data_IF_728858428930
#
_entry.id   IF_728858428930
#
_cell.length_a   1.000
_cell.length_b   1.000
_cell.length_c   1.000
_cell.angle_alpha   90.00
_cell.angle_beta   90.00
_cell.angle_gamma   90.00
#
_symmetry.space_group_name_H-M   'P 1'
#
loop_
_entity.id
_entity.type
_entity.pdbx_description
1 polymer ?
#
# COMPACT_ATOMS: atom_id res chain seq x y z
N UNK A 1 5.43 3.89 18.61
CA UNK A 1 5.19 4.15 16.85
C UNK A 1 5.96 2.88 16.53
N UNK A 2 5.84 1.77 15.24
CA UNK A 2 6.29 0.98 14.67
C UNK A 2 7.11 1.51 13.85
N UNK A 3 7.03 2.22 12.91
CA UNK A 3 7.59 2.89 11.64
C UNK A 3 7.37 4.12 11.67
N UNK A 4 8.33 5.14 11.21
CA UNK A 4 7.85 6.52 11.35
C UNK A 4 6.60 6.71 10.23
N UNK A 5 5.86 8.17 10.47
CA UNK A 5 4.71 8.65 10.03
C UNK A 5 4.77 8.15 8.22
N UNK A 6 5.62 8.69 8.21
CA UNK A 6 6.02 8.82 6.41
C UNK A 6 5.65 7.19 5.82
N UNK A 7 6.64 6.58 6.54
CA UNK A 7 6.74 5.01 6.38
C UNK A 7 5.37 4.12 6.23
N UNK A 8 4.54 4.92 7.54
CA UNK A 8 3.28 3.69 7.50
C UNK A 8 2.21 4.90 6.58
N UNK A 9 2.20 5.69 6.45
CA UNK A 9 1.40 6.44 5.33
C UNK A 9 1.88 6.12 3.66
N UNK A 10 3.20 5.86 3.54
CA UNK A 10 3.44 5.11 2.37
C UNK A 10 3.00 3.40 2.03
N UNK A 11 3.10 2.50 3.22
CA UNK A 11 2.87 1.37 3.00
C UNK A 11 1.28 0.98 2.72
N UNK A 12 0.41 2.40 3.64
CA UNK A 12 -1.47 2.58 3.37
C UNK A 12 -1.67 2.50 2.21
N UNK A 13 -0.71 4.09 1.76
CA UNK A 13 -1.46 4.10 0.36
C UNK A 13 -0.71 3.23 -0.75
N UNK A 14 0.34 2.34 -0.88
CA UNK A 14 0.21 1.39 -1.79
C UNK A 14 -0.41 0.02 -1.50
N UNK A 15 -0.92 -0.62 -0.34
CA UNK A 15 -1.81 -1.74 0.46
C UNK A 15 -3.16 -1.05 -0.20
N UNK A 16 -3.70 0.11 -0.25
CA UNK A 16 -4.77 0.88 -1.05
C UNK A 16 -4.95 0.93 -2.23
N UNK A 17 -4.06 1.30 -3.01
CA UNK A 17 -3.35 1.33 -4.66
C UNK A 17 -3.53 -0.09 -5.08
N UNK A 18 -3.23 -1.16 -4.69
CA UNK A 18 -3.37 -2.46 -4.63
C UNK A 18 -4.66 -2.92 -4.91
N UNK A 19 -5.09 -2.78 -3.47
CA UNK A 19 -6.67 -3.39 -3.24
C UNK A 19 -7.78 -2.43 -4.03
N UNK A 20 -7.34 -1.46 -4.60
CA UNK A 20 -8.36 -0.87 -5.91
C UNK A 20 -8.56 -1.23 -7.04
N UNK A 21 -8.12 -2.61 -7.06
CA UNK A 21 -8.57 -3.22 -8.09
C UNK A 21 -9.25 -4.33 -8.06
N UNK A 22 -9.82 -4.66 -6.80
CA UNK A 22 -10.29 -5.86 -6.57
C UNK A 22 -11.77 -5.56 -6.59
N UNK A 23 -12.71 -6.37 -7.09
CA UNK A 23 -13.94 -6.15 -7.47
C UNK A 23 -14.78 -5.60 -6.47
N UNK A 24 -15.64 -4.16 -7.06
CA UNK A 24 -15.20 -3.50 -8.04
C UNK A 24 -14.38 -2.60 -7.22
N UNK A 25 -13.34 -2.58 -8.97
CA UNK A 25 -12.68 -1.50 -9.36
C UNK A 25 -13.34 -0.43 -8.96
N UNK A 26 -12.45 0.58 -8.00
CA UNK A 26 -12.39 1.39 -7.21
C UNK A 26 -11.38 2.78 -7.29
N UNK A 27 -10.55 2.74 -8.64
CA UNK A 27 -9.84 3.66 -9.05
C UNK A 27 -9.70 3.51 -10.82
N UNK A 28 -10.91 4.11 -11.12
CA UNK A 28 -11.43 4.44 -12.80
C UNK A 28 -11.52 5.51 -13.15
N UNK A 29 -11.48 6.41 -12.22
CA UNK A 29 -11.75 7.78 -13.01
C UNK A 29 -10.35 8.68 -12.35
N UNK A 30 -9.84 9.88 -13.11
CA UNK A 30 -9.33 10.75 -12.24
C UNK A 30 -9.44 11.24 -10.96
N UNK A 31 -10.96 11.80 -10.67
CA UNK A 31 -11.34 11.78 -9.45
C UNK A 31 -11.01 11.35 -8.64
N UNK A 32 -11.57 9.87 -8.98
CA UNK A 32 -11.03 8.93 -7.44
C UNK A 32 -9.49 8.50 -7.63
N UNK A 33 -8.67 9.36 -8.63
CA UNK A 33 -7.06 9.33 -8.11
C UNK A 33 -6.73 10.59 -7.10
N UNK A 34 -7.35 11.52 -7.74
CA UNK A 34 -7.40 12.67 -7.04
C UNK A 34 -7.56 12.65 -5.20
N UNK A 35 -8.39 12.00 -5.08
CA UNK A 35 -9.26 11.48 -4.17
C UNK A 35 -8.14 10.20 -2.67
N UNK A 36 -7.47 9.70 -3.75
CA UNK A 36 -6.83 8.39 -3.20
C UNK A 36 -5.29 9.35 -3.20
N UNK A 37 -4.99 10.37 -4.17
CA UNK A 37 -3.80 11.07 -3.64
C UNK A 37 -3.83 12.11 -2.60
N UNK A 38 -4.81 12.84 -2.54
CA UNK A 38 -5.27 13.95 -1.22
C UNK A 38 -5.44 12.77 0.00
N UNK A 39 -6.67 11.69 0.18
CA UNK A 39 -5.95 10.32 1.13
C UNK A 39 -4.94 10.39 2.03
N UNK A 40 -3.92 9.94 1.13
CA UNK A 40 -2.58 9.70 1.80
C UNK A 40 -1.27 11.05 1.78
N UNK A 41 -2.24 12.44 1.18
CA UNK A 41 -1.25 13.28 1.58
C UNK A 41 0.02 13.24 0.93
N UNK A 42 -0.12 12.57 -0.46
CA UNK A 42 0.80 13.19 -1.47
C UNK A 42 0.95 14.52 -2.15
N UNK A 43 2.42 15.31 -2.38
CA UNK A 43 2.18 16.61 -3.26
C UNK A 43 2.90 16.60 -4.11
N UNK A 44 3.48 17.78 -4.56
CA UNK A 44 4.26 17.78 -6.05
C UNK A 44 2.87 17.91 -6.96
N UNK A 45 3.70 17.15 -8.21
CA UNK A 45 3.56 16.95 -10.00
C UNK A 45 2.48 16.23 -9.75
N UNK A 46 1.03 16.95 -10.17
CA UNK A 46 -0.27 16.14 -11.02
C UNK A 46 -0.25 16.49 -11.76
N UNK A 47 -0.36 15.43 -13.24
CA UNK A 47 -0.92 15.92 -14.62
C UNK A 47 -2.38 15.55 -14.61
N UNK A 48 -2.93 15.16 -13.87
CA UNK A 48 -4.80 15.24 -13.71
C UNK A 48 -5.62 14.32 -14.74
N UNK A 49 -4.88 13.77 -15.65
CA UNK A 49 -5.41 13.66 -16.58
C UNK A 49 -5.14 11.72 -16.99
N UNK A 50 -5.88 11.03 -18.05
CA UNK A 50 -6.00 9.76 -18.09
C UNK A 50 -4.51 8.66 -18.68
N UNK A 51 -3.44 10.12 -18.89
CA UNK A 51 -2.27 9.01 -18.93
C UNK A 51 -1.39 8.75 -17.41
N UNK A 52 -2.02 9.64 -16.45
CA UNK A 52 -1.25 9.43 -15.00
C UNK A 52 -2.23 8.34 -14.49
N UNK A 53 -3.44 8.22 -14.93
CA UNK A 53 -4.95 7.55 -13.92
C UNK A 53 -3.93 5.89 -14.91
N UNK A 54 -3.76 5.63 -15.66
CA UNK A 54 -3.80 4.77 -16.28
C UNK A 54 -1.81 3.70 -16.27
N UNK A 55 -1.04 5.28 -15.65
CA UNK A 55 0.12 4.72 -15.32
C UNK A 55 0.68 4.16 -13.92
N UNK A 56 -0.72 5.20 -12.95
CA UNK A 56 -0.77 4.37 -11.66
C UNK A 56 -1.62 3.24 -11.45
N UNK A 57 -2.52 3.12 -12.44
CA UNK A 57 -3.12 1.62 -12.10
C UNK A 57 -2.49 0.52 -12.67
N UNK A 58 -1.16 0.65 -13.39
CA UNK A 58 -0.43 0.00 -13.99
C UNK A 58 0.75 -0.36 -12.75
N UNK A 59 1.33 0.62 -11.59
CA UNK A 59 1.58 -0.02 -10.76
C UNK A 59 1.12 -1.09 -10.08
N UNK A 60 -0.19 -1.52 -9.93
CA UNK A 60 -1.05 -2.40 -8.81
C UNK A 60 -0.26 -4.15 -8.71
N UNK A 61 -0.10 -4.46 -10.18
CA UNK A 61 0.40 -5.63 -10.22
C UNK A 61 2.44 -5.50 -9.35
N UNK A 62 3.12 -4.70 -9.66
CA UNK A 62 4.54 -4.57 -9.50
C UNK A 62 3.66 -4.39 -7.85
N UNK A 63 3.44 -3.47 -7.12
CA UNK A 63 3.38 -3.15 -5.74
C UNK A 63 2.57 -4.33 -4.99
N UNK A 64 1.99 -5.04 -5.75
CA UNK A 64 1.07 -6.34 -5.38
C UNK A 64 2.41 -7.58 -5.14
N UNK A 65 3.35 -7.57 -6.35
CA UNK A 65 4.47 -8.31 -6.05
C UNK A 65 5.35 -7.97 -4.55
N UNK A 66 5.63 -7.02 -4.71
CA UNK A 66 6.39 -6.67 -3.75
C UNK A 66 6.23 -6.87 -2.57
N UNK A 67 4.63 -6.44 -2.06
CA UNK A 67 4.13 -6.58 -0.98
C UNK A 67 3.54 -7.96 -0.58
N UNK A 68 3.71 -9.12 -1.90
CA UNK A 68 3.48 -9.91 -1.36
C UNK A 68 5.00 -11.39 -1.33
N UNK A 69 5.95 -10.51 -1.46
CA UNK A 69 7.46 -11.26 -1.36
C UNK A 69 7.45 -11.86 -0.61
N UNK A 70 9.04 -12.98 -0.29
CA UNK A 70 9.47 -13.03 0.55
C UNK A 70 10.38 -12.00 1.02
N UNK A 71 11.07 -12.08 2.10
CA UNK A 71 11.96 -10.83 2.59
C UNK A 71 13.12 -10.39 1.35
N UNK A 72 13.86 -12.12 1.28
CA UNK A 72 15.12 -11.99 -0.40
C UNK A 72 14.54 -11.55 -1.16
N UNK A 73 13.40 -11.88 -1.90
CA UNK A 73 12.94 -11.43 -3.22
C UNK A 73 12.56 -9.97 -2.91
N UNK A 74 12.00 -9.26 -1.97
CA UNK A 74 11.42 -8.36 -1.79
C UNK A 74 12.50 -7.29 -1.71
N UNK A 75 13.64 -7.75 -1.24
CA UNK A 75 15.43 -6.37 -1.10
C UNK A 75 15.70 -6.43 -3.11
N UNK A 76 15.51 -7.52 -3.58
CA UNK A 76 15.55 -7.06 -4.94
C UNK A 76 15.04 -6.23 -5.57
N UNK A 77 13.46 -6.79 -5.48
CA UNK A 77 12.76 -5.40 -5.81
C UNK A 77 13.06 -4.04 -5.64
N UNK A 78 12.86 -3.99 -4.46
CA UNK A 78 13.03 -2.74 -3.55
C UNK A 78 14.31 -1.96 -4.47
N UNK A 79 15.74 -2.79 -4.38
CA UNK A 79 16.86 -2.25 -5.07
C UNK A 79 16.82 -2.17 -6.69
N UNK A 80 16.30 -2.72 -6.73
CA UNK A 80 15.86 -2.56 -8.55
C UNK A 80 15.11 -0.98 -9.16
N UNK A 81 13.56 -1.02 -8.25
CA UNK A 81 13.02 -0.05 -8.08
C UNK A 81 13.66 1.20 -7.99
N UNK A 82 14.55 1.11 -6.82
CA UNK A 82 15.36 2.41 -6.23
C UNK A 82 16.38 3.11 -7.47
N UNK A 83 16.94 1.50 -8.05
CA UNK A 83 18.29 1.81 -9.08
C UNK A 83 17.57 2.73 -9.97
N UNK A 84 16.50 2.36 -11.01
CA UNK A 84 15.88 2.43 -12.21
C UNK A 84 15.20 4.05 -12.01
N UNK A 85 14.74 4.07 -10.98
CA UNK A 85 13.97 5.48 -10.27
C UNK A 85 15.54 6.48 -10.30
N UNK A 86 16.66 6.13 -10.03
CA UNK A 86 17.56 7.36 -9.67
C UNK A 86 17.56 7.77 -8.65
N UNK A 87 17.21 7.20 -7.82
CA UNK A 87 16.55 7.54 -6.32
C UNK A 87 17.78 8.05 -5.18
N UNK A 88 18.04 9.45 -5.01
CA UNK A 88 19.29 9.65 -4.11
C UNK A 88 18.12 10.32 -2.63
N UNK A 89 17.81 9.59 -1.83
CA UNK A 89 17.38 9.99 -0.71
C UNK A 89 17.95 11.47 0.33
N UNK A 90 16.84 12.16 0.27
CA UNK A 90 17.39 13.91 1.02
C UNK A 90 16.34 14.07 1.81
N UNK A 91 17.05 14.24 2.98
CA UNK A 91 15.92 15.19 4.72
C UNK A 91 14.92 16.22 3.62
N UNK A 92 13.79 16.57 3.71
CA UNK A 92 12.35 17.30 3.35
C UNK A 92 11.66 17.75 4.51
N UNK A 93 11.25 19.21 4.54
CA UNK A 93 10.11 19.37 5.91
C UNK A 93 8.90 19.72 5.01
N UNK A 94 7.66 19.21 5.17
CA UNK A 94 6.78 20.22 4.77
C UNK A 94 5.35 19.48 5.38
N UNK A 95 4.16 20.59 5.66
CA UNK A 95 3.03 19.84 6.03
C UNK A 95 2.04 18.66 5.30
N UNK A 96 1.63 17.70 5.82
CA UNK A 96 1.80 17.64 7.25
C UNK A 96 2.81 16.89 8.06
N UNK A 97 4.14 16.40 7.41
CA UNK A 97 5.20 15.83 7.85
C UNK A 97 6.28 16.77 8.15
N UNK A 98 6.78 16.56 9.45
CA UNK A 98 8.47 16.96 9.89
C UNK A 98 9.32 16.59 9.34
N UNK A 99 10.58 16.69 9.52
CA UNK A 99 11.27 15.92 8.23
C UNK A 99 11.47 14.33 8.12
N UNK A 100 11.47 14.19 6.71
CA UNK A 100 11.19 13.02 6.30
C UNK A 100 11.98 12.75 4.88
N UNK A 101 12.08 11.65 4.47
CA UNK A 101 12.80 11.29 3.36
C UNK A 101 12.14 11.57 2.09
N UNK A 102 12.44 11.93 1.28
CA UNK A 102 12.09 11.94 -0.08
C UNK A 102 13.51 11.53 -1.16
N UNK A 103 13.26 11.00 -2.27
CA UNK A 103 14.59 10.54 -2.85
C UNK A 103 14.17 10.44 -4.34
N UNK A 104 13.49 11.17 -4.81
CA UNK A 104 12.98 11.61 -6.35
C UNK A 104 12.64 13.58 -6.22
N UNK A 105 12.79 13.73 -7.19
CA UNK A 105 11.85 15.43 -7.41
C UNK A 105 10.78 15.64 -7.19
N UNK A 106 10.22 16.40 -6.55
CA UNK A 106 8.72 16.99 -6.14
C UNK A 106 8.09 17.04 -7.89
N UNK A 107 8.73 17.72 -8.30
CA UNK A 107 7.77 17.46 -10.10
C UNK A 107 8.31 16.04 -10.90
N UNK A 108 8.67 14.77 -10.16
CA UNK A 108 8.61 13.61 -10.81
C UNK A 108 7.16 13.18 -11.13
N UNK A 109 6.96 12.53 -11.89
CA UNK A 109 5.60 11.73 -12.24
C UNK A 109 4.67 11.25 -11.04
N UNK A 110 3.93 11.09 -11.11
CA UNK A 110 3.25 10.60 -9.76
C UNK A 110 4.02 9.22 -10.06
N UNK A 111 3.42 8.04 -10.80
CA UNK A 111 3.91 6.68 -10.64
C UNK A 111 5.28 6.56 -10.56
N UNK A 112 6.32 7.16 -10.54
CA UNK A 112 7.62 7.23 -9.97
C UNK A 112 7.64 7.34 -8.60
N UNK A 113 7.52 8.79 -8.09
CA UNK A 113 7.23 9.09 -6.68
C UNK A 113 6.30 7.91 -5.95
N UNK A 114 5.47 7.48 -6.37
CA UNK A 114 4.39 6.11 -5.48
C UNK A 114 5.42 5.09 -5.64
N UNK A 115 6.20 4.71 -6.98
CA UNK A 115 7.26 3.48 -6.80
C UNK A 115 8.41 3.75 -5.36
N UNK A 116 8.92 4.84 -5.44
CA UNK A 116 10.03 5.01 -4.51
C UNK A 116 9.84 5.34 -2.90
N UNK A 117 8.60 5.95 -2.98
CA UNK A 117 8.39 6.00 -1.38
C UNK A 117 7.66 4.41 -1.10
N UNK A 118 6.87 4.59 -1.84
CA UNK A 118 7.23 2.37 -1.32
C UNK A 118 8.05 1.86 -1.31
N UNK A 119 9.31 1.59 -2.32
CA UNK A 119 10.70 1.20 -1.95
C UNK A 119 11.18 1.41 -0.80
N UNK A 120 11.23 2.60 -0.67
CA UNK A 120 12.00 3.57 0.70
C UNK A 120 10.90 3.09 1.99
N UNK A 121 10.17 2.77 2.12
CA UNK A 121 9.04 2.62 3.14
C UNK A 121 9.05 0.67 3.22
N UNK A 122 9.31 -0.32 2.30
CA UNK A 122 9.89 -1.36 2.59
C UNK A 122 11.18 -1.41 2.65
N UNK A 123 12.13 -0.58 2.83
CA UNK A 123 13.39 -0.62 3.38
C UNK A 123 13.35 -1.12 5.30
N UNK A 124 12.50 -0.15 5.80
CA UNK A 124 12.10 -0.14 6.85
C UNK A 124 11.00 -1.64 7.47
N UNK A 125 10.65 -1.83 6.40
CA UNK A 125 9.93 -3.61 6.92
C UNK A 125 11.33 -4.92 6.79
N UNK A 126 11.92 -4.54 5.50
CA UNK A 126 13.07 -4.97 5.77
C UNK A 126 13.64 -5.32 6.34
N UNK A 127 14.52 -4.16 7.19
CA UNK A 127 15.17 -3.90 8.63
C UNK A 127 14.70 -4.50 9.87
N UNK A 128 13.44 -3.79 10.27
CA UNK A 128 12.74 -4.34 11.59
C UNK A 128 12.01 -5.88 11.44
N UNK A 129 12.68 -6.57 10.15
CA UNK A 129 11.88 -7.98 9.78
C UNK A 129 10.27 -7.70 9.90
N UNK A 130 9.48 -6.97 9.90
CA UNK A 130 8.16 -6.87 10.17
C UNK A 130 7.03 -7.39 9.09
N UNK A 131 7.68 -8.30 7.97
CA UNK A 131 6.59 -9.04 6.72
C UNK A 131 5.31 -9.51 7.29
N UNK A 132 5.82 -10.26 8.75
CA UNK A 132 4.36 -10.44 9.34
C UNK A 132 3.27 -9.54 8.81
N UNK A 133 3.21 -8.21 8.44
CA UNK A 133 2.39 -7.45 8.83
C UNK A 133 1.91 -7.01 7.51
N UNK A 134 2.31 -7.86 6.28
CA UNK A 134 1.67 -7.78 5.78
C UNK A 134 1.34 -9.06 5.05
N UNK A 135 -0.07 -9.45 3.98
CA UNK A 135 -0.86 -10.34 3.96
C UNK A 135 -1.96 -10.11 3.02
N UNK A 136 -2.58 -11.60 2.61
CA UNK A 136 -3.53 -11.71 2.20
C UNK A 136 -4.65 -11.58 3.22
N UNK A 137 -5.44 -10.76 2.90
CA UNK A 137 -7.25 -10.96 3.47
C UNK A 137 -7.46 -12.82 3.73
N UNK A 138 -8.23 -12.85 5.02
CA UNK A 138 -8.42 -14.10 4.98
C UNK A 138 -9.68 -14.38 4.82
N UNK A 139 -10.53 -13.43 3.56
CA UNK A 139 -11.68 -14.02 3.53
C UNK A 139 -11.21 -14.47 1.86
N UNK A 140 -12.06 -16.18 2.27
CA UNK A 140 -11.51 -17.11 0.92
C UNK A 140 -12.02 -16.66 -0.18
N UNK A 141 -13.14 -15.56 -0.85
CA UNK A 141 -13.50 -14.58 -1.73
C UNK A 141 -12.89 -13.83 -2.14
N UNK A 142 -11.79 -13.15 -1.26
CA UNK A 142 -11.29 -11.66 -1.20
C UNK A 142 -9.34 -12.08 -1.65
N UNK A 143 -9.08 -11.54 -2.88
CA UNK A 143 -7.59 -11.37 -3.17
C UNK A 143 -6.86 -10.22 -2.48
N UNK A 144 -7.80 -8.99 -1.86
CA UNK A 144 -6.80 -7.38 -1.00
C UNK A 144 -5.97 -8.28 0.10
N UNK A 145 -4.96 -7.26 -0.02
CA UNK A 145 -4.12 -7.07 0.82
C UNK A 145 -4.09 -6.54 2.32
N UNK A 146 -3.58 -7.06 2.98
CA UNK A 146 -3.64 -6.41 4.49
C UNK A 146 -2.37 -5.82 4.99
N UNK A 147 -3.02 -4.59 5.68
CA UNK A 147 -1.60 -4.14 6.26
C UNK A 147 -1.74 -4.38 7.94
N UNK A 148 -1.32 -4.96 8.60
CA UNK A 148 -1.45 -4.78 9.91
C UNK A 148 -0.34 -3.57 11.16
N UNK A 149 -1.13 -2.30 10.90
CA UNK A 149 -0.13 -1.63 11.89
C UNK A 149 -0.78 -1.57 13.43
N UNK A 150 -1.40 -2.53 13.96
CA UNK A 150 -1.67 -2.73 15.04
C UNK A 150 -0.69 -3.36 15.92
N UNK A 151 -0.75 -2.94 17.78
CA UNK A 151 0.37 -3.46 18.61
C UNK A 151 0.45 -5.38 18.83
N UNK A 152 -0.65 -5.47 18.64
CA UNK A 152 -1.22 -7.13 18.44
C UNK A 152 -1.35 -8.04 17.55
N UNK A 153 -0.49 -7.58 16.14
CA UNK A 153 -0.82 -8.20 14.94
C UNK A 153 -2.30 -9.49 14.90
N UNK A 154 -3.18 -8.54 14.86
CA UNK A 154 -4.79 -9.02 14.69
C UNK A 154 -5.27 -8.81 13.41
N UNK A 155 -4.92 -8.60 12.97
CA UNK A 155 -5.70 -7.47 11.74
C UNK A 155 -5.77 -8.95 10.38
N UNK A 156 -6.85 -9.59 10.29
CA UNK A 156 -6.77 -10.58 9.25
C UNK A 156 -7.67 -10.13 8.04
N UNK A 157 -8.34 -8.91 7.67
CA UNK A 157 -9.25 -8.94 7.07
C UNK A 157 -8.65 -7.23 6.39
N UNK A 158 -9.10 -7.18 4.91
CA UNK A 158 -8.24 -5.88 4.41
C UNK A 158 -9.34 -4.89 4.67
N UNK A 159 -10.52 -5.36 4.51
CA UNK A 159 -12.19 -4.71 5.02
C UNK A 159 -12.97 -5.12 6.43
N UNK A 160 -13.52 -3.91 6.73
CA UNK A 160 -15.05 -4.29 7.45
C UNK A 160 -15.79 -5.23 6.78
N UNK A 161 -15.87 -5.39 5.58
CA UNK A 161 -17.36 -6.01 4.76
C UNK A 161 -16.96 -7.79 5.01
N UNK A 162 -15.40 -7.64 4.34
CA UNK A 162 -14.76 -8.80 4.75
C UNK A 162 -14.77 -9.77 6.23
N UNK A 163 -14.10 -8.39 7.34
CA UNK A 163 -14.59 -9.44 8.52
C UNK A 163 -15.94 -9.84 8.85
N UNK A 164 -17.06 -8.76 8.56
CA UNK A 164 -18.45 -9.13 8.48
C UNK A 164 -18.88 -10.37 8.38
N UNK A 165 -18.44 -10.70 6.73
CA UNK A 165 -18.66 -12.13 5.87
C UNK A 165 -18.33 -13.02 6.68
N UNK A 166 -17.07 -13.08 7.22
CA UNK A 166 -16.66 -14.38 8.11
C UNK A 166 -17.37 -14.26 9.29
N UNK A 167 -17.49 -13.60 10.41
CA UNK A 167 -18.20 -13.44 11.22
C UNK A 167 -19.65 -13.96 11.18
N UNK A 168 -20.66 -13.53 10.16
CA UNK A 168 -21.60 -14.46 9.78
C UNK A 168 -21.66 -15.50 9.15
N UNK A 169 -20.32 -16.41 8.63
CA UNK A 169 -20.56 -17.45 8.08
C UNK A 169 -20.14 -18.36 9.59
N UNK A 170 -19.23 -17.84 10.23
CA UNK A 170 -18.77 -18.48 11.34
C UNK A 170 -20.31 -19.07 12.25
N UNK A 171 -20.68 -17.87 12.70
CA UNK A 171 -21.76 -17.70 13.30
C UNK A 171 -23.11 -18.80 12.48
N UNK A 172 -23.58 -18.81 11.24
CA UNK A 172 -24.29 -19.91 10.58
C UNK A 172 -23.59 -21.43 10.88
N UNK A 173 -22.36 -21.72 10.42
CA UNK A 173 -21.65 -22.98 10.84
C UNK A 173 -21.84 -23.45 12.28
N UNK A 174 -21.78 -22.87 13.29
CA UNK A 174 -22.33 -23.07 14.58
C UNK A 174 -23.56 -23.13 14.87
N UNK A 175 -24.51 -22.42 14.24
CA UNK A 175 -25.86 -22.84 13.98
C UNK A 175 -26.14 -24.23 13.92
N UNK A 176 -25.68 -24.77 12.76
CA UNK A 176 -25.53 -25.87 11.67
C UNK A 176 -25.35 -27.19 12.46
N UNK A 177 -24.35 -27.11 13.40
CA UNK A 177 -23.40 -28.25 13.95
C UNK A 177 -24.28 -28.54 15.10
N UNK A 178 -25.79 -27.46 15.90
CA UNK A 178 -26.24 -27.81 16.85
C UNK A 178 -27.70 -28.38 16.53
N UNK A 179 -27.50 -29.09 15.22
CA UNK A 179 -29.11 -29.85 14.78
C UNK A 179 -28.49 -30.92 14.46
#
# INVERSE_FOLDING_TARGET
MLFTHDTEVSLQAAVALVNSAEPPDTLTSVDELDEWYAAFSYTGRRDGDRAELDAVRALRPVLRELLTSDRDSAVELVNAMLADAGALPQLVRHEPFDWHLHAVPVDAPLVTRITVETAMAMIDVVRADEFSRLGVCADDGCGGLVLDLSRNRSRRYCSVACGNRNAVAAYRARQGSKR
#
